data_IF_370141651088
#
_entry.id   IF_370141651088
#
_cell.length_a   1.000
_cell.length_b   1.000
_cell.length_c   1.000
_cell.angle_alpha   90.00
_cell.angle_beta   90.00
_cell.angle_gamma   90.00
#
_symmetry.space_group_name_H-M   'P 1'
#
loop_
_entity.id
_entity.type
_entity.pdbx_description
1 polymer ?
#
# COMPACT_ATOMS: atom_id res chain seq x y z
N UNK A 1 53.27 -24.38 -19.96
CA UNK A 1 52.24 -23.36 -20.43
C UNK A 1 51.24 -23.62 -19.46
N UNK A 2 50.74 -21.80 -18.70
CA UNK A 2 50.46 -21.69 -17.07
C UNK A 2 48.62 -21.71 -17.77
N UNK A 3 48.20 -21.77 -17.50
CA UNK A 3 46.56 -21.69 -17.68
C UNK A 3 46.03 -21.10 -16.88
N UNK A 4 46.13 -19.53 -17.35
CA UNK A 4 45.54 -18.39 -16.12
C UNK A 4 44.10 -18.62 -16.91
N UNK A 5 43.32 -18.96 -15.70
CA UNK A 5 41.64 -19.16 -15.99
C UNK A 5 41.36 -17.62 -15.81
N UNK A 6 40.90 -16.82 -16.78
CA UNK A 6 39.89 -15.73 -17.00
C UNK A 6 39.37 -15.73 -15.43
N UNK A 7 39.17 -15.39 -14.16
CA UNK A 7 38.20 -15.58 -13.73
C UNK A 7 36.72 -14.77 -13.68
N UNK A 8 36.05 -15.41 -14.36
CA UNK A 8 34.79 -14.65 -15.04
C UNK A 8 34.31 -13.81 -13.74
N UNK A 9 33.44 -12.97 -13.63
CA UNK A 9 32.75 -11.79 -12.55
C UNK A 9 31.88 -12.74 -11.92
N UNK A 10 32.21 -12.86 -11.04
CA UNK A 10 31.17 -13.50 -9.84
C UNK A 10 29.45 -13.01 -10.25
N UNK A 11 28.47 -14.02 -9.85
CA UNK A 11 27.40 -13.73 -10.45
C UNK A 11 26.64 -13.09 -9.02
N UNK A 12 25.25 -12.53 -8.84
CA UNK A 12 24.42 -11.93 -8.15
C UNK A 12 24.27 -12.99 -7.09
N UNK A 13 23.92 -14.20 -7.91
CA UNK A 13 23.28 -15.23 -6.94
C UNK A 13 24.51 -15.64 -6.09
N UNK A 14 25.83 -15.60 -6.64
CA UNK A 14 26.73 -16.12 -5.69
C UNK A 14 27.16 -15.44 -4.43
N UNK A 15 27.12 -14.07 -4.41
CA UNK A 15 27.20 -13.18 -3.59
C UNK A 15 26.27 -13.45 -2.62
N UNK A 16 24.84 -13.26 -3.38
CA UNK A 16 23.61 -13.76 -2.34
C UNK A 16 23.70 -14.65 -1.52
N UNK A 17 24.10 -15.94 -1.35
CA UNK A 17 24.51 -16.81 -0.88
C UNK A 17 25.44 -16.93 -0.13
N UNK A 18 26.56 -16.27 -0.49
CA UNK A 18 27.98 -15.69 0.26
C UNK A 18 27.59 -14.92 1.68
N UNK A 19 26.46 -13.76 1.06
CA UNK A 19 26.55 -12.57 2.07
C UNK A 19 25.48 -13.50 3.30
N UNK A 20 24.27 -13.91 2.82
CA UNK A 20 23.69 -14.76 3.89
C UNK A 20 24.17 -15.59 4.57
N UNK A 21 25.25 -16.53 3.71
CA UNK A 21 25.78 -17.53 5.13
C UNK A 21 26.81 -16.91 5.84
N UNK A 22 27.64 -15.54 5.35
CA UNK A 22 28.35 -14.54 6.51
C UNK A 22 27.23 -14.05 7.79
N UNK A 23 26.28 -13.78 7.23
CA UNK A 23 25.39 -12.95 8.17
C UNK A 23 24.68 -13.82 9.04
N UNK A 24 24.14 -15.25 8.41
CA UNK A 24 24.12 -16.41 9.05
C UNK A 24 25.02 -16.59 10.78
N UNK A 25 25.93 -16.98 10.10
CA UNK A 25 27.39 -17.06 10.89
C UNK A 25 27.42 -15.85 12.59
N UNK A 26 27.20 -14.82 11.45
CA UNK A 26 27.60 -13.25 12.60
C UNK A 26 27.12 -13.66 13.99
N UNK A 27 25.46 -14.06 13.49
CA UNK A 27 24.77 -14.16 14.44
C UNK A 27 23.20 -12.74 14.91
N UNK A 28 23.96 -11.97 16.10
CA UNK A 28 23.71 -10.60 15.78
C UNK A 28 24.30 -9.76 16.13
N UNK A 29 25.39 -10.09 15.50
CA UNK A 29 26.57 -8.76 15.35
C UNK A 29 26.67 -8.43 13.89
N UNK A 30 26.50 -7.01 13.92
CA UNK A 30 26.38 -6.64 12.39
C UNK A 30 27.52 -6.59 11.79
N UNK A 31 27.84 -6.67 10.56
CA UNK A 31 28.98 -6.77 9.85
C UNK A 31 28.99 -5.76 8.50
N UNK A 32 29.77 -5.01 8.73
CA UNK A 32 30.12 -3.42 7.96
C UNK A 32 30.02 -3.81 6.66
N UNK A 33 29.74 -3.28 5.72
CA UNK A 33 29.84 -3.16 4.37
C UNK A 33 31.13 -3.27 3.99
N UNK A 34 32.46 -3.08 4.22
CA UNK A 34 33.80 -3.52 4.12
C UNK A 34 34.19 -4.47 4.48
N UNK A 35 33.59 -5.14 5.69
CA UNK A 35 34.47 -6.39 6.08
C UNK A 35 33.11 -7.62 5.54
N UNK A 36 31.97 -7.14 4.79
CA UNK A 36 31.20 -7.99 4.48
C UNK A 36 31.54 -8.12 2.79
N UNK A 37 32.06 -7.63 2.22
CA UNK A 37 32.58 -7.21 0.68
C UNK A 37 34.28 -7.94 0.50
N UNK A 38 34.90 -7.77 2.05
CA UNK A 38 36.04 -8.75 2.23
C UNK A 38 36.23 -9.97 2.48
N UNK A 39 35.13 -10.43 3.28
CA UNK A 39 34.44 -12.24 3.49
C UNK A 39 33.85 -12.43 2.19
N UNK A 40 33.03 -11.69 1.31
CA UNK A 40 32.90 -12.09 0.45
C UNK A 40 34.20 -12.31 -1.06
N UNK A 41 35.61 -11.37 -1.03
CA UNK A 41 36.18 -12.07 -1.88
C UNK A 41 36.20 -11.33 -2.96
N UNK A 42 35.25 -10.29 -2.80
CA UNK A 42 34.97 -9.12 -3.84
C UNK A 42 36.12 -8.00 -4.38
N UNK A 43 36.13 -8.71 -5.88
CA UNK A 43 37.11 -7.97 -6.31
C UNK A 43 36.94 -6.66 -6.72
N UNK A 44 37.28 -5.78 -8.02
CA UNK A 44 36.91 -4.58 -8.82
C UNK A 44 35.44 -4.91 -9.81
N UNK A 45 35.87 -6.76 -10.76
CA UNK A 45 35.04 -6.62 -11.53
C UNK A 45 33.77 -6.97 -10.77
N UNK A 46 33.69 -7.54 -9.52
CA UNK A 46 32.89 -8.29 -8.90
C UNK A 46 32.08 -7.27 -7.88
N UNK A 47 32.35 -6.16 -7.38
CA UNK A 47 31.75 -4.72 -7.01
C UNK A 47 30.09 -4.38 -7.79
N UNK A 48 29.87 -4.18 -8.57
CA UNK A 48 28.56 -3.85 -8.99
C UNK A 48 27.32 -5.22 -8.82
N UNK A 49 27.93 -5.88 -9.01
CA UNK A 49 27.01 -7.30 -8.58
C UNK A 49 26.81 -7.75 -6.85
N UNK A 50 28.35 -7.77 -6.29
CA UNK A 50 28.05 -7.34 -4.94
C UNK A 50 26.95 -6.48 -4.14
N UNK A 51 26.76 -5.27 -4.41
CA UNK A 51 26.46 -4.25 -4.46
C UNK A 51 24.43 -4.41 -4.21
N UNK A 52 24.41 -5.19 -5.94
CA UNK A 52 23.01 -5.37 -6.20
C UNK A 52 22.69 -6.66 -5.76
N UNK A 53 23.84 -7.58 -5.30
CA UNK A 53 23.24 -8.36 -4.25
C UNK A 53 22.60 -7.99 -3.03
N UNK A 54 23.40 -6.97 -2.62
CA UNK A 54 23.08 -6.39 -1.26
C UNK A 54 21.80 -5.76 -1.42
N UNK A 55 21.66 -4.75 -2.29
CA UNK A 55 20.47 -3.94 -2.45
C UNK A 55 18.78 -4.76 -2.67
N UNK A 56 19.35 -6.12 -3.33
CA UNK A 56 18.33 -7.03 -3.62
C UNK A 56 17.98 -7.89 -2.30
N UNK A 57 19.14 -8.06 -1.48
CA UNK A 57 18.55 -8.96 0.00
C UNK A 57 18.00 -8.01 0.80
N UNK A 58 18.37 -6.59 0.61
CA UNK A 58 17.83 -5.59 1.80
C UNK A 58 15.84 -5.38 0.94
N UNK A 59 16.15 -5.59 -0.06
CA UNK A 59 14.72 -5.19 -0.67
C UNK A 59 13.85 -6.58 -0.36
N UNK A 60 14.45 -7.73 -0.29
CA UNK A 60 13.42 -8.44 0.04
C UNK A 60 13.32 -8.92 1.77
N UNK A 61 13.82 -8.08 2.36
CA UNK A 61 13.86 -8.16 3.87
C UNK A 61 14.70 -9.25 4.45
N UNK A 62 15.46 -10.16 3.43
CA UNK A 62 16.14 -10.87 4.02
C UNK A 62 17.46 -10.50 5.23
N UNK A 63 17.81 -9.66 4.84
CA UNK A 63 18.79 -8.79 5.68
C UNK A 63 18.73 -7.45 6.08
N UNK A 64 18.78 -6.71 7.10
CA UNK A 64 18.59 -4.91 7.38
C UNK A 64 20.21 -4.73 7.45
N UNK A 65 19.79 -3.41 7.41
CA UNK A 65 20.98 -1.98 7.39
C UNK A 65 20.64 -1.84 9.11
N UNK A 66 21.78 -2.19 9.45
CA UNK A 66 21.96 -0.88 10.85
C UNK A 66 22.57 -0.27 11.19
N UNK A 67 23.27 0.82 12.26
CA UNK A 67 24.04 1.64 12.24
C UNK A 67 25.35 1.09 12.06
N UNK A 68 25.96 0.04 12.21
CA UNK A 68 27.16 -1.00 12.05
C UNK A 68 27.35 -1.50 10.98
N UNK A 69 26.12 -1.64 9.82
CA UNK A 69 26.45 -2.52 9.20
C UNK A 69 25.29 -3.56 8.98
N UNK A 70 25.16 -4.97 8.07
CA UNK A 70 23.96 -5.45 8.16
C UNK A 70 24.13 -6.26 8.99
N UNK A 71 22.76 -7.10 9.16
CA UNK A 71 22.42 -8.24 9.99
C UNK A 71 21.85 -8.80 9.00
N UNK A 72 21.79 -10.28 9.53
CA UNK A 72 20.13 -11.46 9.09
C UNK A 72 19.16 -10.87 9.83
N UNK A 73 18.32 -10.44 8.86
CA UNK A 73 16.63 -10.50 9.59
C UNK A 73 15.96 -11.73 10.37
N UNK A 74 16.22 -12.68 9.78
CA UNK A 74 15.73 -14.10 10.98
C UNK A 74 16.67 -14.26 12.03
N UNK A 75 18.19 -13.88 12.25
CA UNK A 75 18.68 -13.65 13.39
C UNK A 75 18.39 -12.72 14.28
N UNK A 76 17.76 -11.80 13.86
CA UNK A 76 17.46 -10.37 14.99
C UNK A 76 15.86 -10.79 14.79
N UNK A 77 14.99 -11.65 14.39
CA UNK A 77 13.33 -12.40 14.60
C UNK A 77 12.35 -10.98 13.85
N UNK A 78 13.29 -10.59 12.71
CA UNK A 78 12.63 -9.30 12.08
C UNK A 78 11.96 -10.34 10.67
N UNK A 79 10.94 -9.88 10.60
CA UNK A 79 10.21 -10.45 9.14
C UNK A 79 9.41 -9.77 8.35
N UNK A 80 9.29 -9.78 6.95
CA UNK A 80 8.37 -9.08 6.24
C UNK A 80 6.88 -9.19 6.81
N UNK A 81 6.14 -7.91 6.34
CA UNK A 81 4.89 -8.19 6.43
C UNK A 81 3.96 -6.66 5.45
N UNK A 82 2.77 -6.43 5.73
CA UNK A 82 2.40 -5.87 4.98
C UNK A 82 1.60 -4.51 5.54
N UNK A 83 1.49 -3.14 5.71
CA UNK A 83 0.30 -2.53 6.53
C UNK A 83 -0.70 -2.27 5.94
N UNK A 84 -1.92 -2.97 6.24
CA UNK A 84 -3.23 -3.26 6.00
C UNK A 84 -3.96 -2.18 6.92
N UNK A 85 -3.65 -1.25 7.59
CA UNK A 85 -4.81 -0.15 8.17
C UNK A 85 -3.77 0.72 8.43
N UNK A 86 -3.68 1.96 8.62
CA UNK A 86 -3.42 3.21 9.31
C UNK A 86 -4.39 3.90 10.09
N UNK A 87 -3.67 4.36 11.14
CA UNK A 87 -4.72 5.44 11.99
C UNK A 87 -3.84 6.71 11.76
N UNK A 88 -4.55 7.84 12.66
CA UNK A 88 -3.52 9.23 12.35
C UNK A 88 -2.36 8.92 14.03
N UNK A 89 -2.16 8.02 14.67
CA UNK A 89 -1.51 7.45 15.64
C UNK A 89 -0.54 6.57 15.91
N UNK A 90 -1.16 5.37 15.07
CA UNK A 90 -1.04 4.21 15.07
C UNK A 90 -1.16 3.34 13.52
N UNK A 91 -0.58 2.14 13.51
CA UNK A 91 -0.96 1.27 12.28
C UNK A 91 -1.04 0.01 12.65
N UNK A 92 -1.17 -1.05 11.42
CA UNK A 92 -1.33 -2.35 12.11
C UNK A 92 -1.30 -3.02 10.74
N UNK A 93 0.19 -4.13 10.81
CA UNK A 93 0.95 -4.29 9.93
C UNK A 93 0.72 -6.38 10.07
N UNK A 94 0.05 -6.54 8.80
CA UNK A 94 0.14 -8.30 8.56
C UNK A 94 1.43 -8.88 8.05
N UNK A 95 1.75 -9.74 8.68
CA UNK A 95 2.80 -10.46 8.34
C UNK A 95 2.66 -11.22 7.41
N UNK A 96 3.23 -11.83 6.97
CA UNK A 96 3.77 -12.45 5.21
C UNK A 96 3.31 -14.24 5.54
N UNK A 97 3.45 -14.68 7.21
CA UNK A 97 3.02 -16.22 7.78
C UNK A 97 1.54 -16.21 7.74
N UNK A 98 1.59 -17.43 7.09
CA UNK A 98 -0.46 -17.82 7.25
C UNK A 98 -0.85 -18.23 8.59
N UNK A 99 -1.98 -17.19 8.80
CA UNK A 99 -2.70 -17.50 10.04
C UNK A 99 -1.79 -16.35 11.55
N UNK A 100 -1.32 -15.67 10.79
CA UNK A 100 -0.23 -14.94 11.88
C UNK A 100 -1.40 -13.47 12.49
N UNK A 101 -1.52 -12.95 13.52
CA UNK A 101 -1.84 -12.15 13.83
C UNK A 101 -1.44 -10.50 13.55
N UNK A 102 -2.61 -9.66 13.17
CA UNK A 102 -1.76 -8.20 12.96
C UNK A 102 -1.24 -7.51 14.02
N UNK A 103 0.02 -7.07 13.62
CA UNK A 103 0.57 -6.79 14.83
C UNK A 103 0.92 -5.15 14.40
N UNK A 104 0.49 -4.70 16.09
CA UNK A 104 0.30 -3.51 16.43
C UNK A 104 1.32 -2.18 16.22
N UNK A 105 1.23 -1.29 15.91
CA UNK A 105 2.52 -0.10 15.22
C UNK A 105 2.43 0.94 15.32
N UNK A 106 3.07 1.21 16.61
CA UNK A 106 2.78 2.72 17.52
C UNK A 106 3.24 3.95 16.47
N UNK A 107 2.34 4.63 16.02
CA UNK A 107 2.86 6.01 15.39
C UNK A 107 4.53 6.29 15.20
N UNK A 108 4.84 6.41 16.46
CA UNK A 108 6.29 6.88 16.16
C UNK A 108 7.37 5.94 15.96
N UNK A 109 6.56 4.70 15.15
CA UNK A 109 7.58 3.57 14.51
C UNK A 109 7.14 3.05 13.55
N UNK A 110 6.07 4.04 12.82
CA UNK A 110 5.48 3.78 11.21
C UNK A 110 6.67 3.84 10.30
N UNK A 111 7.60 4.73 10.44
CA UNK A 111 9.04 4.95 9.71
C UNK A 111 8.70 5.60 8.39
N UNK A 112 7.46 6.22 8.47
CA UNK A 112 6.91 7.09 7.32
C UNK A 112 6.12 5.58 6.32
N UNK A 113 5.69 4.73 7.04
CA UNK A 113 5.18 3.76 5.98
C UNK A 113 3.42 3.78 5.76
N UNK A 114 2.98 3.43 4.44
CA UNK A 114 1.60 3.72 4.28
C UNK A 114 0.71 2.54 4.31
N UNK A 115 -0.31 2.54 3.95
CA UNK A 115 -1.04 1.32 4.03
C UNK A 115 -0.74 0.95 2.18
N UNK A 116 -0.98 -0.57 2.54
CA UNK A 116 -0.66 -1.65 1.50
C UNK A 116 1.45 -1.46 1.16
N UNK A 117 2.17 -0.59 2.22
CA UNK A 117 3.40 -0.66 1.78
C UNK A 117 4.34 -2.28 2.45
N UNK A 118 4.87 -2.88 1.92
CA UNK A 118 5.80 -3.99 2.38
C UNK A 118 6.70 -3.61 3.39
N UNK A 119 7.07 -3.59 4.29
CA UNK A 119 8.03 -3.35 5.41
C UNK A 119 8.53 -4.58 6.17
N UNK A 120 9.70 -4.39 6.61
CA UNK A 120 10.20 -5.08 7.35
C UNK A 120 9.87 -4.65 8.72
N UNK A 121 9.52 -5.93 9.87
CA UNK A 121 9.28 -5.58 10.93
C UNK A 121 10.15 -5.85 12.25
N UNK A 122 10.32 -5.87 13.31
CA UNK A 122 10.59 -6.01 14.56
C UNK A 122 9.95 -6.11 15.43
N UNK A 123 9.79 -7.40 16.45
CA UNK A 123 8.70 -7.42 17.81
C UNK A 123 9.54 -6.06 18.52
N UNK A 124 8.86 -5.68 19.53
CA UNK A 124 8.92 -4.72 20.48
C UNK A 124 8.17 -5.58 21.99
N UNK A 125 8.48 -4.92 23.11
CA UNK A 125 8.05 -5.91 24.08
C UNK A 125 6.66 -4.96 24.35
N UNK A 126 5.62 -5.63 24.60
CA UNK A 126 4.52 -5.02 24.89
C UNK A 126 4.04 -4.89 25.93
N UNK A 127 3.39 -4.42 26.45
CA UNK A 127 2.36 -3.94 27.75
C UNK A 127 0.80 -4.56 27.72
N UNK A 128 0.59 -4.86 26.88
CA UNK A 128 -1.32 -5.10 25.81
C UNK A 128 -1.41 -6.80 26.18
N UNK A 129 -0.03 -7.62 25.90
CA UNK A 129 0.00 -8.53 25.34
C UNK A 129 -0.04 -9.25 24.24
N UNK A 130 -0.93 -8.21 23.37
CA UNK A 130 -1.12 -8.46 21.75
C UNK A 130 0.55 -8.06 21.13
N UNK A 131 0.95 -8.37 20.31
CA UNK A 131 1.92 -8.30 19.18
C UNK A 131 1.54 -6.86 18.92
N UNK A 132 3.12 -6.24 19.32
CA UNK A 132 3.35 -4.99 18.82
C UNK A 132 5.12 -4.91 18.42
N UNK A 133 4.99 -4.01 17.31
CA UNK A 133 6.16 -4.17 16.23
C UNK A 133 6.61 -2.63 15.87
N UNK A 134 8.01 -2.36 15.37
CA UNK A 134 8.25 -1.28 14.54
C UNK A 134 8.13 -1.99 13.44
N UNK A 135 8.32 -0.36 12.48
CA UNK A 135 9.04 -0.84 11.04
C UNK A 135 10.55 -0.44 11.36
N UNK A 136 11.08 -1.38 10.32
CA UNK A 136 12.77 -0.92 10.52
C UNK A 136 12.83 -1.08 8.99
N UNK A 137 12.75 -1.21 7.97
CA UNK A 137 12.75 -0.52 6.49
C UNK A 137 11.22 -0.95 6.02
N UNK A 138 10.94 -0.26 4.96
CA UNK A 138 9.96 -0.01 3.79
C UNK A 138 10.84 -0.76 2.29
N UNK A 139 10.49 -2.12 2.29
CA UNK A 139 10.86 -2.97 1.61
C UNK A 139 10.46 -2.70 0.16
N UNK A 140 9.09 -2.35 0.06
CA UNK A 140 8.18 -1.65 -1.59
C UNK A 140 7.29 -1.56 -0.84
N UNK A 141 7.62 -0.04 -1.83
CA UNK A 141 6.61 1.53 -1.87
C UNK A 141 5.14 0.53 -1.98
N UNK A 142 3.88 1.23 -2.03
CA UNK A 142 2.67 0.93 -2.67
C UNK A 142 2.20 2.83 -3.12
N UNK A 143 1.29 2.43 -4.26
CA UNK A 143 0.96 3.12 -4.66
C UNK A 143 -0.03 4.09 -3.74
N UNK A 144 0.73 5.82 -3.70
CA UNK A 144 0.42 6.57 -2.00
C UNK A 144 -0.80 7.58 -2.68
N UNK A 145 -1.62 7.06 -3.38
CA UNK A 145 -2.88 7.83 -3.06
C UNK A 145 -3.72 8.82 -1.47
N UNK A 146 -3.89 9.52 -1.17
CA UNK A 146 -4.68 9.83 -0.21
C UNK A 146 -5.67 10.60 -0.21
N UNK A 147 -7.12 10.87 0.73
CA UNK A 147 -8.04 11.61 0.76
C UNK A 147 -7.44 12.61 1.74
N UNK A 148 -8.23 13.94 1.86
CA UNK A 148 -8.07 14.67 2.97
C UNK A 148 -8.66 16.29 2.59
N UNK A 149 -8.63 16.89 3.30
CA UNK A 149 -8.87 18.07 3.46
C UNK A 149 -8.12 19.28 2.96
N UNK A 150 -8.22 20.12 2.26
CA UNK A 150 -7.32 21.78 2.32
C UNK A 150 -7.50 22.59 3.82
N UNK A 151 -6.58 22.64 4.46
CA UNK A 151 -6.79 23.65 5.73
C UNK A 151 -5.29 24.60 5.29
N UNK A 152 -6.01 25.43 5.56
CA UNK A 152 -5.30 26.85 6.02
C UNK A 152 -4.46 27.08 7.39
N UNK A 153 -3.64 27.25 7.06
CA UNK A 153 -2.26 27.50 8.31
C UNK A 153 -1.40 28.81 8.14
N UNK A 154 -1.97 29.84 8.53
CA UNK A 154 -1.39 31.51 8.43
C UNK A 154 -1.14 31.87 6.89
N UNK A 155 -2.19 31.63 6.28
CA UNK A 155 -2.14 31.97 4.84
C UNK A 155 -1.41 30.68 3.82
N UNK A 156 -1.32 29.71 4.27
CA UNK A 156 -0.03 28.95 3.99
C UNK A 156 -1.22 27.22 3.16
N UNK A 157 -2.19 27.10 2.39
CA UNK A 157 -2.85 25.71 2.28
C UNK A 157 -1.49 24.57 2.67
N UNK A 158 -2.08 23.80 3.19
CA UNK A 158 -1.77 22.37 3.42
C UNK A 158 -2.70 21.31 3.48
N UNK A 159 -2.46 20.23 3.15
CA UNK A 159 -3.14 18.81 3.00
C UNK A 159 -3.56 18.04 4.54
N UNK A 160 -4.46 18.08 4.91
CA UNK A 160 -4.69 17.21 6.23
C UNK A 160 -5.45 15.91 5.81
N UNK A 161 -4.71 14.63 5.56
CA UNK A 161 -5.20 13.57 5.22
C UNK A 161 -6.36 12.98 6.11
N UNK A 162 -6.74 12.28 5.96
CA UNK A 162 -8.29 11.41 6.59
C UNK A 162 -7.72 10.42 7.67
N UNK A 163 -6.51 9.93 7.21
CA UNK A 163 -5.65 8.87 7.68
C UNK A 163 -4.66 8.98 8.03
N UNK A 164 -3.44 8.29 8.65
CA UNK A 164 -2.13 8.40 8.54
C UNK A 164 -1.53 9.48 9.17
N UNK A 165 -1.56 10.53 9.18
CA UNK A 165 -1.18 11.92 10.68
C UNK A 165 -2.18 13.25 10.80
N UNK A 166 -1.83 13.60 12.24
CA UNK A 166 -2.83 14.47 12.76
C UNK A 166 -1.99 15.65 12.09
N UNK A 167 -0.76 15.62 12.12
CA UNK A 167 -0.14 16.86 11.11
C UNK A 167 -0.73 17.02 9.44
N UNK A 168 -0.80 18.28 9.44
CA UNK A 168 -1.33 18.66 7.85
C UNK A 168 0.43 18.42 6.80
N UNK A 169 -0.07 17.93 6.05
CA UNK A 169 1.43 17.83 4.83
C UNK A 169 1.36 18.80 3.86
N UNK A 170 2.55 19.18 3.66
CA UNK A 170 3.05 20.35 2.12
C UNK A 170 2.58 19.62 1.52
N UNK A 171 1.86 20.38 0.45
CA UNK A 171 1.67 19.90 -0.93
C UNK A 171 2.52 20.89 -1.52
N UNK A 172 2.96 20.25 -2.88
CA UNK A 172 3.79 21.26 -3.70
C UNK A 172 3.64 22.10 -4.77
N UNK A 173 3.56 22.62 -4.50
CA UNK A 173 3.58 24.28 -5.89
C UNK A 173 3.13 23.97 -6.88
N UNK A 174 3.67 22.88 -7.66
CA UNK A 174 3.06 22.98 -8.78
C UNK A 174 2.21 21.84 -9.66
N UNK A 175 1.15 22.25 -8.62
CA UNK A 175 -0.20 21.61 -8.93
C UNK A 175 -1.09 22.65 -10.28
N UNK A 176 -1.64 21.60 -10.93
CA UNK A 176 -2.68 22.41 -12.04
C UNK A 176 -3.89 22.70 -11.66
N UNK A 177 -4.10 21.97 -10.64
CA UNK A 177 -5.77 22.05 -10.14
C UNK A 177 -6.05 22.95 -8.94
N UNK A 178 -6.70 23.83 -9.17
CA UNK A 178 -7.19 24.90 -8.16
C UNK A 178 -7.82 24.61 -7.35
N UNK A 179 -7.65 24.46 -5.75
CA UNK A 179 -8.66 23.84 -4.56
C UNK A 179 -8.49 25.29 -3.94
N UNK A 180 -9.06 24.84 -2.47
CA UNK A 180 -9.41 25.85 -2.01
C UNK A 180 -9.53 25.31 -0.43
N UNK A 181 -9.64 26.29 0.43
CA UNK A 181 -9.74 25.74 1.85
C UNK A 181 -11.02 24.83 2.26
N UNK A 182 -10.89 23.74 2.95
CA UNK A 182 -12.09 23.22 3.39
C UNK A 182 -12.63 22.12 1.94
N UNK A 183 -12.17 21.94 0.81
CA UNK A 183 -12.38 21.03 0.05
C UNK A 183 -11.68 19.55 0.40
N UNK A 184 -12.62 18.62 -0.13
CA UNK A 184 -12.08 17.26 0.32
C UNK A 184 -11.43 16.91 -1.35
N UNK A 185 -10.44 16.44 -1.30
CA UNK A 185 -9.08 16.66 -2.44
C UNK A 185 -8.66 14.53 -2.64
N UNK A 186 -8.34 14.73 -3.68
CA UNK A 186 -7.36 13.39 -4.15
C UNK A 186 -5.99 14.01 -3.96
N UNK A 187 -5.20 13.36 -3.12
CA UNK A 187 -3.67 13.85 -3.35
C UNK A 187 -2.87 12.52 -3.29
N UNK A 188 -1.51 12.51 -3.92
CA UNK A 188 -0.38 11.72 -4.38
C UNK A 188 0.54 12.19 -3.80
N UNK A 189 1.20 11.10 -3.26
CA UNK A 189 2.53 11.43 -2.43
C UNK A 189 3.90 11.57 -3.54
N UNK A 190 4.23 12.14 -3.75
CA UNK A 190 5.43 12.71 -4.62
C UNK A 190 6.71 12.69 -3.99
N UNK A 191 6.69 12.86 -2.05
CA UNK A 191 8.25 12.95 -1.51
C UNK A 191 7.82 11.99 0.06
N UNK A 192 8.29 11.05 0.30
CA UNK A 192 8.19 10.32 1.25
C UNK A 192 9.42 10.43 2.35
N UNK A 193 8.79 11.34 3.47
CA UNK A 193 9.92 11.37 4.62
C UNK A 193 10.05 10.23 5.78
N UNK A 194 10.62 10.24 6.97
CA UNK A 194 10.73 9.56 7.72
C UNK A 194 9.37 9.45 8.68
N UNK A 195 8.77 10.46 8.44
CA UNK A 195 7.51 10.15 9.34
C UNK A 195 6.75 11.18 8.35
N UNK A 196 5.26 10.68 8.66
CA UNK A 196 3.92 11.06 7.54
C UNK A 196 3.81 12.35 8.05
N UNK A 197 4.35 13.36 8.77
CA UNK A 197 4.28 14.77 8.71
C UNK A 197 5.35 15.38 7.86
N UNK A 198 6.25 14.51 7.27
CA UNK A 198 7.41 14.94 6.31
C UNK A 198 7.30 14.51 5.12
N UNK A 199 5.93 13.86 4.77
CA UNK A 199 5.26 13.52 3.38
C UNK A 199 5.56 14.96 2.24
N UNK A 200 5.43 14.90 1.34
CA UNK A 200 4.67 15.86 0.24
C UNK A 200 3.80 15.48 -0.48
N UNK A 201 2.65 16.06 -0.99
CA UNK A 201 1.85 15.30 -1.80
C UNK A 201 1.44 16.65 -2.94
N UNK A 202 1.13 16.12 -4.10
CA UNK A 202 0.62 17.01 -5.15
C UNK A 202 -1.01 16.83 -5.20
N UNK A 203 -1.91 17.47 -5.19
CA UNK A 203 -3.24 17.21 -5.75
C UNK A 203 -3.35 17.10 -6.72
N UNK A 204 -4.01 16.03 -7.23
CA UNK A 204 -4.65 15.26 -8.30
C UNK A 204 -6.01 15.66 -8.60
N UNK A 205 -6.95 15.71 -7.69
CA UNK A 205 -8.18 16.10 -7.87
C UNK A 205 -9.11 17.00 -6.81
N UNK A 206 -10.06 17.62 -6.99
CA UNK A 206 -10.84 17.88 -6.40
C UNK A 206 -12.24 18.29 -6.33
N UNK A 207 -12.85 17.28 -5.05
CA UNK A 207 -14.27 17.18 -5.23
C UNK A 207 -15.22 18.41 -4.50
N UNK A 208 -14.33 19.25 -4.25
CA UNK A 208 -15.24 20.71 -3.96
C UNK A 208 -15.16 20.41 -2.19
N UNK A 209 -16.43 20.92 -1.71
CA UNK A 209 -16.65 21.29 -0.46
C UNK A 209 -16.57 20.08 0.38
N UNK A 210 -16.37 19.70 1.78
CA UNK A 210 -16.01 18.40 2.33
C UNK A 210 -17.08 18.18 2.95
N UNK A 211 -18.01 19.43 3.12
CA UNK A 211 -19.42 19.18 4.13
C UNK A 211 -20.57 18.55 3.47
N UNK A 212 -20.29 18.28 2.07
CA UNK A 212 -21.65 17.33 1.62
C UNK A 212 -20.97 16.26 1.33
N UNK A 213 -21.96 15.01 2.19
CA UNK A 213 -21.73 13.51 2.09
C UNK A 213 -21.36 12.86 0.94
N UNK A 214 -22.09 13.07 -0.24
CA UNK A 214 -21.89 13.28 -1.56
C UNK A 214 -20.43 12.89 -2.20
N UNK A 215 -19.45 14.37 -1.84
CA UNK A 215 -18.08 14.91 -2.11
C UNK A 215 -17.44 13.65 -1.21
N UNK A 216 -17.49 13.22 0.35
CA UNK A 216 -16.63 12.25 1.04
C UNK A 216 -17.15 10.99 0.53
N UNK A 217 -18.39 10.62 0.18
CA UNK A 217 -18.68 9.11 -0.97
C UNK A 217 -17.59 9.19 -2.15
N UNK A 218 -17.71 9.98 -2.91
CA UNK A 218 -17.13 9.88 -4.36
C UNK A 218 -15.52 9.99 -3.84
N UNK A 219 -14.68 10.74 -3.22
CA UNK A 219 -13.62 10.74 -2.69
C UNK A 219 -13.03 9.14 -1.85
N UNK A 220 -13.90 8.53 -1.09
CA UNK A 220 -13.94 7.35 -0.78
C UNK A 220 -13.66 6.65 -1.93
N UNK A 221 -14.45 6.47 -2.83
CA UNK A 221 -14.36 5.65 -3.90
C UNK A 221 -13.36 5.71 -4.52
N UNK A 222 -12.72 6.94 -5.21
CA UNK A 222 -11.72 7.11 -5.90
C UNK A 222 -10.56 6.88 -4.96
N UNK A 223 -9.81 6.66 -4.02
CA UNK A 223 -9.41 6.33 -3.26
C UNK A 223 -8.98 5.15 -3.13
N UNK A 224 -9.63 4.12 -3.21
CA UNK A 224 -9.79 2.67 -3.74
C UNK A 224 -9.91 2.45 -5.24
N UNK A 225 -9.84 3.17 -5.83
CA UNK A 225 -9.88 2.93 -7.48
C UNK A 225 -11.17 2.25 -7.99
N UNK A 226 -12.53 2.53 -6.90
CA UNK A 226 -13.73 2.10 -7.54
C UNK A 226 -13.92 3.21 -8.92
N UNK A 227 -14.18 2.59 -9.85
CA UNK A 227 -14.87 3.53 -11.04
C UNK A 227 -16.50 3.69 -10.38
N UNK A 228 -16.90 4.94 -10.46
CA UNK A 228 -18.11 5.70 -10.87
C UNK A 228 -18.57 5.29 -11.83
N UNK A 229 -18.55 5.63 -13.27
CA UNK A 229 -18.73 6.05 -14.01
C UNK A 229 -18.53 4.62 -15.44
N UNK A 230 -19.52 4.15 -15.73
CA UNK A 230 -19.47 2.35 -16.64
C UNK A 230 -18.64 3.54 -18.10
N UNK A 231 -18.04 2.19 -18.21
CA UNK A 231 -17.35 2.32 -20.04
C UNK A 231 -18.53 2.92 -20.96
N UNK A 232 -17.87 3.34 -21.73
CA UNK A 232 -18.92 3.90 -22.69
C UNK A 232 -19.68 2.79 -23.55
N UNK A 233 -19.11 1.85 -23.56
CA UNK A 233 -19.22 0.54 -24.07
C UNK A 233 -20.65 -0.27 -23.77
N UNK A 234 -20.55 0.17 -22.23
CA UNK A 234 -21.38 -0.46 -21.31
C UNK A 234 -22.56 0.02 -21.05
N UNK A 235 -22.54 1.37 -21.34
CA UNK A 235 -23.59 2.83 -21.47
C UNK A 235 -24.28 2.36 -22.67
N UNK A 236 -23.78 2.08 -24.22
CA UNK A 236 -23.87 1.64 -25.07
C UNK A 236 -24.88 0.54 -25.59
N UNK A 237 -24.24 -0.78 -24.74
CA UNK A 237 -25.27 -1.62 -24.86
C UNK A 237 -26.51 -1.75 -23.68
N UNK A 238 -26.11 -1.14 -22.56
CA UNK A 238 -27.95 -0.76 -21.50
C UNK A 238 -28.19 -0.01 -22.75
N UNK A 239 -27.78 1.12 -23.04
CA UNK A 239 -29.01 1.84 -24.08
C UNK A 239 -29.83 0.88 -25.31
N UNK A 240 -29.28 0.06 -25.95
CA UNK A 240 -29.62 -1.10 -27.11
C UNK A 240 -30.59 -1.90 -26.21
N UNK A 241 -30.54 -2.21 -25.19
CA UNK A 241 -31.62 -3.30 -24.26
C UNK A 241 -32.26 -2.58 -24.05
N UNK A 242 -32.11 -1.54 -23.39
CA UNK A 242 -32.98 -0.78 -22.43
C UNK A 242 -34.78 -0.55 -23.21
N UNK A 243 -34.54 -0.69 -24.50
CA UNK A 243 -35.75 -0.36 -25.49
C UNK A 243 -35.91 -1.44 -25.88
N UNK A 244 -35.04 -2.19 -25.83
CA UNK A 244 -35.48 -3.52 -26.86
C UNK A 244 -36.52 -4.88 -26.32
N UNK A 245 -37.42 -5.18 -27.24
CA UNK A 245 -38.25 -6.06 -26.62
C UNK A 245 -37.58 -7.42 -26.61
N UNK A 246 -38.29 -8.22 -25.70
CA UNK A 246 -38.14 -9.13 -25.35
C UNK A 246 -38.26 -10.34 -26.28
N UNK A 247 -37.32 -10.92 -26.68
CA UNK A 247 -37.19 -12.34 -27.74
C UNK A 247 -38.18 -12.86 -27.41
N UNK A 248 -39.18 -13.24 -28.52
CA UNK A 248 -40.07 -14.10 -28.33
C UNK A 248 -39.84 -16.10 -27.67
N UNK A 249 -38.70 -16.05 -27.94
CA UNK A 249 -37.70 -17.04 -27.49
C UNK A 249 -37.49 -17.28 -25.71
N UNK A 250 -37.82 -15.71 -25.15
CA UNK A 250 -37.78 -15.68 -23.75
C UNK A 250 -39.01 -15.70 -23.34
N UNK A 251 -39.80 -15.34 -24.00
CA UNK A 251 -41.70 -16.24 -23.28
C UNK A 251 -42.05 -17.55 -23.33
N UNK A 252 -41.40 -18.15 -24.70
CA UNK A 252 -41.78 -19.76 -24.96
C UNK A 252 -40.79 -20.52 -23.52
N UNK A 253 -39.58 -20.15 -23.25
CA UNK A 253 -39.14 -20.48 -22.43
C UNK A 253 -39.42 -20.37 -20.37
N UNK A 254 -40.41 -19.28 -20.48
CA UNK A 254 -41.01 -19.11 -19.10
C UNK A 254 -42.32 -19.60 -18.56
N UNK A 255 -42.67 -19.61 -17.92
CA UNK A 255 -44.36 -19.63 -17.28
C UNK A 255 -44.81 -18.81 -17.63
N UNK A 256 -45.96 -18.54 -18.10
CA UNK A 256 -46.82 -17.39 -18.03
C UNK A 256 -48.34 -17.01 -17.02
N UNK A 257 -47.09 -16.63 -16.34
CA UNK A 257 -48.38 -15.73 -14.43
C UNK A 257 -48.94 -14.83 -15.00
N UNK A 258 -49.38 -14.35 -16.06
CA UNK A 258 -50.15 -13.04 -16.02
C UNK A 258 -51.36 -13.04 -15.51
N UNK A 259 -52.08 -14.26 -15.63
CA UNK A 259 -53.30 -14.64 -15.36
C UNK A 259 -53.61 -15.05 -13.83
N UNK A 260 -52.21 -14.88 -13.06
CA UNK A 260 -51.79 -15.43 -10.93
C UNK A 260 -52.16 -13.93 -10.80
N UNK A 261 -53.27 -14.35 -9.54
CA UNK A 261 -52.83 -13.16 -8.70
C UNK A 261 -51.70 -13.03 -8.03
N UNK A 262 -50.57 -12.38 -8.21
CA UNK A 262 -49.42 -12.01 -7.44
C UNK A 262 -49.23 -10.99 -7.12
N UNK A 263 -49.29 -10.75 -5.77
CA UNK A 263 -48.71 -9.10 -5.24
C UNK A 263 -47.30 -9.58 -4.38
N UNK A 264 -46.77 -8.44 -3.92
CA UNK A 264 -45.44 -8.05 -3.21
C UNK A 264 -46.10 -7.68 -1.94
N UNK A 265 -45.07 -7.60 -0.81
CA UNK A 265 -45.45 -7.11 0.64
C UNK A 265 -43.95 -6.66 1.17
N UNK A 266 -43.80 -5.38 0.40
CA UNK A 266 -42.46 -4.51 0.43
C UNK A 266 -43.28 -3.56 1.55
N UNK A 267 -42.12 -2.85 1.74
CA UNK A 267 -42.05 -1.19 2.27
C UNK A 267 -42.40 -0.03 1.33
N UNK A 268 -43.84 0.90 2.08
CA UNK A 268 -44.01 1.80 1.31
C UNK A 268 -42.59 2.70 0.43
N UNK A 269 -41.38 2.41 0.75
CA UNK A 269 -40.81 3.34 -0.20
C UNK A 269 -39.46 2.47 -0.67
N UNK A 270 -39.87 0.91 -1.11
CA UNK A 270 -39.39 0.37 -1.45
C UNK A 270 -39.39 0.51 -2.64
N UNK A 271 -38.04 0.36 -3.84
CA UNK A 271 -37.67 0.71 -5.34
C UNK A 271 -37.93 -0.63 -5.77
N UNK A 272 -37.63 -1.72 -5.17
CA UNK A 272 -36.91 -3.20 -5.24
C UNK A 272 -37.90 -3.94 -5.04
N UNK A 273 -39.14 -4.72 -5.45
CA UNK A 273 -39.77 -5.42 -5.25
C UNK A 273 -39.33 -6.85 -5.57
N UNK A 274 -38.84 -7.71 -4.82
CA UNK A 274 -38.02 -8.56 -5.17
C UNK A 274 -39.00 -10.20 -4.54
N UNK A 275 -40.37 -9.76 -3.04
CA UNK A 275 -40.36 -10.73 -2.49
C UNK A 275 -41.56 -10.78 -3.32
N UNK A 276 -42.14 -11.60 -4.00
CA UNK A 276 -43.68 -12.07 -5.19
C UNK A 276 -44.36 -13.38 -4.57
N UNK A 277 -45.53 -13.22 -3.66
CA UNK A 277 -46.28 -14.88 -3.70
C UNK A 277 -47.42 -14.40 -4.35
N UNK A 278 -47.85 -15.80 -4.49
CA UNK A 278 -48.94 -16.05 -5.17
C UNK A 278 -50.25 -16.41 -4.40
#
# INVERSE_FOLDING_TARGET
MANTQLGGAETIDSYRKKIMTILKKSGRTPVSDRDLATKCRTNRGGAANFRKAVQELCKEGAICERRRGYVSSANMGYYPATIVRLSRTFGFARPEEENAQDVFIPGKFLQGAMTKDRVLIGNIPSRSGKPEGEVLAILEEADSKLTGVIVDDNGRLLFRADTMSKTPIQIQRKDSVIYHEGEKVLAEVVHRGSRHAEHRVKIVFSFGVCTRASVCADAMLAVRGVNIDFPEEVIAEADKLADAPIPQEEYDKRLDLRDTPIFTIDSAHSKDLDGAVS
#
